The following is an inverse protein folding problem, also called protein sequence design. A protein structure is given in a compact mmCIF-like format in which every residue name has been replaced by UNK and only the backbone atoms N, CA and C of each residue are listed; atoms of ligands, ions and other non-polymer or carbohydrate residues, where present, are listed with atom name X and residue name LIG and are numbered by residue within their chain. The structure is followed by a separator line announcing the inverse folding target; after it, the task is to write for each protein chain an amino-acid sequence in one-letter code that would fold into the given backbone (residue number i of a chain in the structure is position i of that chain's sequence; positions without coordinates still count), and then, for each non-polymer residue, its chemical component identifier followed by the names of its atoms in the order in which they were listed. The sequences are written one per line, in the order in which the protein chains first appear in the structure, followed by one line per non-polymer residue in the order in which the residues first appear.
data_IF_920039898863
#
_entry.id   IF_920039898863
#
_cell.length_a   1.000
_cell.length_b   1.000
_cell.length_c   1.000
_cell.angle_alpha   90.00
_cell.angle_beta   90.00
_cell.angle_gamma   90.00
#
_symmetry.space_group_name_H-M   'P 1'
#
loop_
_entity.id
_entity.type
_entity.pdbx_description
1 polymer ?
#
# COMPACT_ATOMS: atom_id res chain seq x y z
N UNK A 1 3.92 -29.19 -24.26
CA UNK A 1 3.88 -28.21 -23.34
C UNK A 1 5.12 -27.96 -22.80
N UNK A 2 5.77 -26.70 -23.58
CA UNK A 2 6.72 -26.12 -23.54
C UNK A 2 7.24 -25.86 -21.58
N UNK A 3 7.78 -26.13 -20.90
CA UNK A 3 7.97 -25.82 -19.38
C UNK A 3 8.65 -24.72 -19.70
N UNK A 4 8.53 -23.72 -19.28
CA UNK A 4 8.83 -22.42 -19.22
C UNK A 4 9.82 -22.51 -17.97
N UNK A 5 10.93 -22.92 -18.19
CA UNK A 5 12.02 -22.73 -16.98
C UNK A 5 12.97 -21.21 -17.22
N UNK A 6 12.67 -20.29 -16.13
CA UNK A 6 13.11 -19.22 -15.91
C UNK A 6 14.11 -19.45 -15.48
N UNK A 7 15.24 -18.87 -16.28
CA UNK A 7 16.73 -18.93 -16.81
C UNK A 7 17.31 -18.04 -14.99
N UNK A 8 18.09 -18.26 -14.15
CA UNK A 8 18.50 -17.96 -12.97
C UNK A 8 19.18 -16.61 -13.64
N UNK A 9 18.57 -15.28 -12.42
CA UNK A 9 19.14 -13.79 -12.72
C UNK A 9 20.88 -13.69 -12.51
N UNK A 10 21.13 -12.87 -13.22
CA UNK A 10 22.90 -13.15 -13.69
C UNK A 10 22.38 -11.99 -12.51
N UNK A 11 24.63 -11.80 -11.51
CA UNK A 11 24.29 -10.77 -10.84
C UNK A 11 24.24 -9.54 -10.70
N UNK A 12 24.04 -8.91 -12.22
CA UNK A 12 23.67 -7.36 -12.03
C UNK A 12 22.22 -7.35 -12.27
N UNK A 13 21.37 -8.25 -12.89
CA UNK A 13 20.08 -8.02 -12.95
C UNK A 13 19.41 -8.51 -11.67
N UNK A 14 19.96 -9.08 -10.38
CA UNK A 14 19.84 -9.38 -9.23
C UNK A 14 20.24 -8.31 -8.40
N UNK A 15 21.18 -7.27 -8.75
CA UNK A 15 21.26 -5.86 -8.00
C UNK A 15 20.25 -4.96 -8.35
N UNK A 16 20.47 -5.20 -9.63
CA UNK A 16 18.81 -4.00 -10.34
C UNK A 16 17.63 -4.57 -9.67
N UNK A 17 17.03 -5.79 -9.40
CA UNK A 17 16.28 -6.18 -8.62
C UNK A 17 16.16 -5.48 -7.21
N UNK A 18 17.10 -5.92 -6.21
CA UNK A 18 17.38 -5.53 -5.26
C UNK A 18 17.58 -3.98 -5.05
N UNK A 19 18.30 -3.15 -5.62
CA UNK A 19 18.10 -1.84 -5.87
C UNK A 19 16.30 -1.46 -5.88
N UNK A 20 15.81 -1.72 -6.69
CA UNK A 20 14.28 -1.48 -7.13
C UNK A 20 13.46 -1.36 -6.59
N UNK A 21 13.50 -3.08 -5.43
CA UNK A 21 12.99 -2.83 -4.10
C UNK A 21 13.19 -1.96 -2.86
N UNK A 22 14.49 -1.77 -2.95
CA UNK A 22 14.98 -0.80 -1.59
C UNK A 22 14.31 0.50 -1.89
N UNK A 23 14.19 1.10 -2.95
CA UNK A 23 13.52 2.01 -4.08
C UNK A 23 11.81 2.05 -3.45
N UNK A 24 11.36 1.06 -3.96
CA UNK A 24 10.36 0.98 -3.55
C UNK A 24 9.67 0.68 -2.04
N UNK A 25 10.80 0.41 -1.02
CA UNK A 25 10.38 0.51 0.35
C UNK A 25 10.62 2.07 0.89
N UNK A 26 11.58 2.59 0.09
CA UNK A 26 11.69 4.07 0.57
C UNK A 26 10.92 4.78 0.50
N UNK A 27 10.02 4.59 -0.85
CA UNK A 27 8.50 5.45 -1.05
C UNK A 27 7.72 5.35 -0.56
N UNK A 28 7.42 3.94 0.04
CA UNK A 28 6.06 3.35 1.23
C UNK A 28 6.85 4.14 2.23
N UNK A 29 7.77 3.74 2.87
CA UNK A 29 8.25 4.54 4.00
C UNK A 29 8.03 5.91 3.72
N UNK A 30 8.13 6.82 3.18
CA UNK A 30 7.78 8.25 2.58
C UNK A 30 6.48 8.51 2.61
N UNK A 31 5.76 7.64 1.75
CA UNK A 31 4.43 8.20 1.51
C UNK A 31 3.75 7.95 3.54
N UNK A 32 3.86 6.92 3.93
CA UNK A 32 3.27 6.78 4.99
C UNK A 32 3.69 8.28 6.39
N UNK A 33 5.23 8.60 6.19
CA UNK A 33 5.56 9.88 6.87
C UNK A 33 4.56 11.15 6.94
N UNK A 34 4.24 11.21 5.50
CA UNK A 34 3.72 12.16 4.59
C UNK A 34 1.84 12.17 5.25
N UNK A 35 1.52 10.65 5.32
CA UNK A 35 0.18 10.64 6.08
C UNK A 35 0.45 11.08 7.35
N UNK A 36 1.33 10.22 8.17
CA UNK A 36 1.35 10.37 9.57
C UNK A 36 1.61 12.10 9.56
N UNK A 37 1.77 13.27 9.63
CA UNK A 37 2.68 14.51 9.77
C UNK A 37 1.64 15.53 9.11
N UNK A 38 -0.09 14.83 7.87
CA UNK A 38 -0.82 15.63 7.47
C UNK A 38 -0.13 16.25 6.18
N UNK A 39 0.76 15.99 5.76
CA UNK A 39 0.93 16.39 4.42
C UNK A 39 0.27 15.49 3.29
N UNK A 40 -0.12 14.89 3.36
CA UNK A 40 -1.21 13.91 1.85
C UNK A 40 -2.03 13.44 2.99
N UNK A 41 -3.51 13.75 2.33
CA UNK A 41 -4.81 12.82 3.12
C UNK A 41 -4.33 11.34 2.41
N UNK A 42 -4.95 10.24 2.60
CA UNK A 42 -5.62 8.77 2.51
C UNK A 42 -5.82 8.69 0.88
N UNK A 43 -7.26 9.84 0.77
CA UNK A 43 -7.49 9.94 -0.16
C UNK A 43 -6.56 9.99 -1.93
N UNK A 44 -5.78 10.83 -1.31
CA UNK A 44 -4.64 11.65 -2.20
C UNK A 44 -3.38 10.30 -2.64
N UNK A 45 -2.99 9.60 -1.46
CA UNK A 45 -2.22 8.30 -1.38
C UNK A 45 -2.83 7.59 -2.29
N UNK A 46 -4.25 7.00 -2.22
CA UNK A 46 -5.24 5.96 -2.88
C UNK A 46 -5.15 5.93 -4.30
N UNK A 47 -5.46 7.53 -4.70
CA UNK A 47 -5.23 8.21 -5.88
C UNK A 47 -3.72 7.94 -6.71
N UNK A 48 -2.69 8.47 -6.15
CA UNK A 48 -0.98 8.08 -6.25
C UNK A 48 -0.60 6.69 -6.74
N UNK A 49 -1.50 5.85 -5.79
CA UNK A 49 -1.00 4.46 -6.47
C UNK A 49 -1.99 3.83 -7.88
N UNK A 50 -2.78 4.67 -8.37
CA UNK A 50 -2.85 4.43 -9.91
C UNK A 50 -1.36 4.50 -10.90
N UNK A 51 -0.91 5.15 -10.46
CA UNK A 51 0.39 5.32 -11.01
C UNK A 51 1.67 4.97 -10.65
N UNK A 52 1.95 4.79 -9.31
CA UNK A 52 2.90 4.70 -8.85
C UNK A 52 3.11 3.30 -8.21
N UNK A 53 3.79 1.94 -8.76
CA UNK A 53 3.74 0.67 -8.64
C UNK A 53 4.27 0.19 -7.19
N UNK A 54 5.09 0.89 -6.82
CA UNK A 54 5.45 1.12 -5.03
C UNK A 54 4.24 0.78 -4.18
N UNK A 55 3.23 2.30 -4.27
CA UNK A 55 2.47 2.53 -3.89
C UNK A 55 0.92 1.47 -3.82
N UNK A 56 1.32 1.17 -5.23
CA UNK A 56 -0.22 0.06 -5.89
C UNK A 56 0.13 -1.10 -4.68
N UNK A 57 1.47 -1.40 -4.69
CA UNK A 57 1.70 -2.52 -3.75
C UNK A 57 1.48 -2.37 -2.37
N UNK A 58 1.08 -1.18 -1.86
CA UNK A 58 1.32 -1.17 -0.05
C UNK A 58 -0.04 -1.72 0.51
N UNK A 59 0.28 -2.64 1.70
CA UNK A 59 -0.97 -3.05 1.94
C UNK A 59 -1.93 -2.16 2.86
N UNK A 60 -2.92 -2.20 2.83
CA UNK A 60 -4.19 -0.96 3.24
C UNK A 60 -4.17 -1.35 4.64
N UNK A 61 -4.14 -2.13 5.12
CA UNK A 61 -3.88 -2.32 6.97
C UNK A 61 -2.18 -0.81 7.17
N UNK A 62 -1.05 -0.98 5.86
CA UNK A 62 0.13 -0.59 6.79
C UNK A 62 -0.38 0.71 6.25
N UNK A 63 -1.25 1.33 5.37
CA UNK A 63 -1.93 3.06 5.33
C UNK A 63 -2.28 3.20 6.72
N UNK A 64 -3.27 2.43 7.18
CA UNK A 64 -4.32 2.80 7.93
C UNK A 64 -3.58 2.83 9.82
N UNK A 65 -2.39 1.92 9.68
CA UNK A 65 -1.51 2.38 10.63
C UNK A 65 -0.69 3.12 10.68
N UNK A 66 -0.75 4.01 9.16
CA UNK A 66 0.22 4.87 9.36
C UNK A 66 -0.38 6.35 9.71
N UNK A 67 -1.62 6.47 10.27
CA UNK A 67 -2.80 7.25 10.60
C UNK A 67 -2.65 7.68 11.71
N UNK A 68 -2.54 9.15 12.51
CA UNK A 68 -2.52 9.13 13.87
C UNK A 68 -3.68 8.91 14.62
N UNK A 69 -3.44 7.87 15.96
CA UNK A 69 -4.52 7.09 16.89
C UNK A 69 -5.01 5.89 16.14
N UNK A 70 -4.26 5.45 15.01
CA UNK A 70 -4.35 3.99 14.69
C UNK A 70 -3.80 3.13 14.54
N UNK A 71 -3.54 2.33 15.32
CA UNK A 71 -2.53 1.07 15.62
C UNK A 71 -2.66 -0.41 14.99
N UNK A 72 -2.36 -1.27 15.27
CA UNK A 72 -2.59 -2.72 14.51
C UNK A 72 -4.06 -3.29 15.08
N UNK A 73 -4.29 -2.91 16.46
CA UNK A 73 -5.99 -3.47 16.76
C UNK A 73 -6.72 -2.90 16.10
N UNK A 74 -6.90 -1.40 15.92
CA UNK A 74 -7.76 -0.33 15.05
C UNK A 74 -7.86 -0.70 13.68
N UNK A 75 -6.63 -0.55 13.05
CA UNK A 75 -6.42 -1.16 11.67
C UNK A 75 -7.40 -2.23 11.59
N UNK A 76 -6.90 -3.67 12.46
CA UNK A 76 -8.13 -4.39 11.88
C UNK A 76 -9.10 -4.24 11.78
N UNK A 77 -9.61 -3.90 12.97
CA UNK A 77 -11.19 -3.70 13.46
C UNK A 77 -11.81 -2.73 11.92
N UNK A 78 -10.94 -1.87 11.60
CA UNK A 78 -11.67 -1.30 10.55
C UNK A 78 -11.52 -1.65 9.70
N UNK A 79 -10.73 -2.63 9.13
CA UNK A 79 -10.76 -3.86 7.49
C UNK A 79 -11.88 -4.47 7.82
N UNK A 80 -12.65 -4.73 8.74
CA UNK A 80 -13.27 -6.04 9.17
C UNK A 80 -14.62 -5.30 9.06
N UNK A 81 -14.93 -3.96 9.77
CA UNK A 81 -16.12 -3.26 9.46
C UNK A 81 -16.10 -2.97 8.15
N UNK A 82 -15.30 -2.66 7.34
CA UNK A 82 -15.70 -2.40 5.92
C UNK A 82 -15.40 -3.51 4.55
N UNK A 83 -15.42 -4.40 5.53
CA UNK A 83 -15.30 -6.08 4.30
C UNK A 83 -13.97 -5.65 3.93
N UNK A 84 -12.59 -5.34 4.28
CA UNK A 84 -11.83 -5.26 3.64
C UNK A 84 -10.70 -6.50 3.82
N UNK A 85 -10.21 -7.63 3.18
CA UNK A 85 -9.36 -8.58 3.72
C UNK A 85 -8.13 -8.24 3.83
N UNK A 86 -7.39 -8.59 4.72
CA UNK A 86 -6.31 -8.06 5.87
C UNK A 86 -5.04 -7.83 4.76
N UNK A 87 -5.03 -9.09 3.73
CA UNK A 87 -4.29 -9.35 2.54
C UNK A 87 -4.25 -8.19 1.57
N UNK A 88 -5.27 -7.23 1.59
CA UNK A 88 -5.91 -6.43 0.28
C UNK A 88 -4.44 -4.92 0.14
N UNK A 89 -4.10 -4.89 -0.67
CA UNK A 89 -3.45 -3.35 -1.34
C UNK A 89 -4.17 -2.74 -1.86
N UNK A 90 -3.17 -1.75 -1.98
CA UNK A 90 -4.10 0.06 -2.92
C UNK A 90 -4.52 -0.05 -4.08
N UNK A 91 -3.69 -1.14 -4.69
CA UNK A 91 -4.12 -1.75 -6.19
C UNK A 91 -5.47 -2.54 -6.15
N UNK A 92 -5.82 -3.24 -5.40
CA UNK A 92 -6.79 -4.15 -5.54
C UNK A 92 -7.83 -3.50 -4.48
N UNK A 93 -8.42 -2.54 -4.04
CA UNK A 93 -9.39 -1.95 -3.72
C UNK A 93 -10.31 -1.73 -4.40
N UNK A 94 -11.80 -2.10 -4.14
CA UNK A 94 -13.01 -1.76 -5.50
C UNK A 94 -13.35 -0.37 -5.02
N UNK A 95 -13.85 0.18 -6.30
CA UNK A 95 -14.40 1.06 -6.00
C UNK A 95 -15.32 1.57 -4.28
N UNK A 96 -15.96 0.62 -4.13
CA UNK A 96 -17.28 1.12 -3.16
C UNK A 96 -16.28 0.79 -1.89
N UNK A 97 -14.85 0.17 -1.81
CA UNK A 97 -13.79 -0.22 -0.38
C UNK A 97 -13.30 1.52 -0.76
N UNK A 98 -12.78 1.67 -2.06
CA UNK A 98 -12.36 3.08 -1.68
C UNK A 98 -13.08 4.32 -0.78
N UNK A 99 -13.88 4.43 -1.26
CA UNK A 99 -14.88 5.19 -1.23
C UNK A 99 -15.09 5.15 0.52
N UNK A 100 -15.74 3.66 1.01
CA UNK A 100 -16.04 3.53 2.43
C UNK A 100 -15.07 4.06 3.33
N UNK A 101 -13.55 3.37 2.70
CA UNK A 101 -12.25 3.97 3.20
C UNK A 101 -11.92 5.47 3.61
N UNK A 102 -12.36 5.97 2.40
CA UNK A 102 -12.12 7.66 2.37
C UNK A 102 -12.71 8.05 3.52
N UNK A 103 -14.33 7.96 3.56
CA UNK A 103 -14.95 8.61 4.56
C UNK A 103 -15.09 7.82 5.59
N UNK A 104 -14.53 7.10 5.80
CA UNK A 104 -14.18 6.48 7.25
C UNK A 104 -12.69 7.54 7.90
N UNK A 105 -12.06 7.76 7.30
CA UNK A 105 -11.15 8.24 7.13
C UNK A 105 -11.39 10.08 7.51
N UNK A 106 -12.07 10.73 6.94
CA UNK A 106 -12.62 11.63 6.41
C UNK A 106 -13.65 12.42 6.85
N UNK A 107 -14.47 11.46 8.14
CA UNK A 107 -15.45 11.65 9.15
C UNK A 107 -14.86 11.48 10.34
N UNK A 108 -13.69 11.50 10.57
CA UNK A 108 -12.98 11.58 12.30
C UNK A 108 -12.01 12.67 12.23
#
# INVERSE_FOLDING_TARGET
MSSMSLRPLSPSERAAALNKAAAARATRAAAKERLKNGKTSAADLIGAAAGDDALARMRVVELLEALPGIGKVRAAAIMEQLGIAASRRLRGLGIHQRQALVDFIDEK
#
